data_IF_633622530829
#
_entry.id   IF_633622530829
#
_cell.length_a   1.000
_cell.length_b   1.000
_cell.length_c   1.000
_cell.angle_alpha   90.00
_cell.angle_beta   90.00
_cell.angle_gamma   90.00
#
_symmetry.space_group_name_H-M   'P 1'
#
loop_
_entity.id
_entity.type
_entity.pdbx_description
1 polymer ?
#
# COMPACT_ATOMS: atom_id res chain seq x y z
N UNK A 1 14.30 -45.53 19.62
CA UNK A 1 14.87 -45.99 20.85
C UNK A 1 14.18 -44.52 21.30
N UNK A 2 13.02 -43.97 21.77
CA UNK A 2 12.12 -44.63 22.95
C UNK A 2 10.49 -44.87 22.00
N UNK A 3 9.79 -45.78 22.54
CA UNK A 3 8.22 -45.80 22.47
C UNK A 3 7.21 -44.47 23.00
N UNK A 4 6.20 -44.89 22.03
CA UNK A 4 4.74 -45.81 22.45
C UNK A 4 4.04 -45.01 23.33
N UNK A 5 2.84 -44.76 23.11
CA UNK A 5 1.66 -44.82 23.35
C UNK A 5 0.40 -44.66 22.98
N UNK A 6 -0.42 -45.63 22.22
CA UNK A 6 -1.70 -45.29 21.85
C UNK A 6 -2.07 -45.86 22.91
N UNK A 7 -3.65 -44.90 23.46
CA UNK A 7 -4.46 -45.43 24.42
C UNK A 7 -5.97 -45.11 23.53
N UNK A 8 -6.49 -46.94 23.78
CA UNK A 8 -8.06 -47.15 22.75
C UNK A 8 -9.41 -47.34 23.81
N UNK A 9 -10.17 -47.78 23.63
CA UNK A 9 -11.23 -47.93 24.26
C UNK A 9 -12.56 -46.73 24.44
N UNK A 10 -13.17 -46.90 24.38
CA UNK A 10 -14.45 -47.89 24.99
C UNK A 10 -15.69 -47.90 24.65
N UNK A 11 -15.84 -48.99 23.57
CA UNK A 11 -17.77 -49.39 23.36
C UNK A 11 -18.89 -49.50 24.00
N UNK A 12 -19.99 -48.90 23.67
CA UNK A 12 -20.94 -49.28 24.77
C UNK A 12 -22.27 -48.65 23.60
N UNK A 13 -22.91 -50.08 23.84
CA UNK A 13 -23.83 -50.55 23.15
C UNK A 13 -25.16 -50.80 23.46
N UNK A 14 -26.18 -49.80 23.95
CA UNK A 14 -27.72 -50.36 24.58
C UNK A 14 -28.44 -49.57 23.54
N UNK A 15 -29.91 -49.79 23.17
CA UNK A 15 -30.47 -51.59 23.81
C UNK A 15 -31.92 -51.08 24.05
N UNK A 16 -32.91 -50.56 22.82
CA UNK A 16 -33.92 -51.14 23.25
C UNK A 16 -35.34 -50.47 23.89
N UNK A 17 -36.05 -49.82 22.84
CA UNK A 17 -37.52 -49.95 23.34
C UNK A 17 -38.78 -49.61 22.13
N UNK A 18 -39.18 -50.11 21.09
CA UNK A 18 -40.22 -49.63 20.35
C UNK A 18 -41.63 -49.80 21.72
N UNK A 19 -42.70 -48.78 21.49
CA UNK A 19 -43.99 -48.87 21.47
C UNK A 19 -44.43 -47.95 20.80
N UNK A 20 -46.15 -47.52 20.74
CA UNK A 20 -46.48 -47.56 19.43
C UNK A 20 -47.18 -45.93 18.80
N UNK A 21 -46.76 -46.12 17.67
CA UNK A 21 -47.59 -44.81 17.29
C UNK A 21 -49.00 -44.44 17.12
N UNK A 22 -49.07 -43.25 17.87
CA UNK A 22 -50.56 -42.91 17.29
C UNK A 22 -50.59 -41.78 16.01
N UNK A 23 -51.82 -42.03 15.36
CA UNK A 23 -52.33 -41.28 13.87
C UNK A 23 -52.35 -40.60 14.50
N UNK A 24 -51.28 -39.38 14.05
CA UNK A 24 -51.96 -38.36 13.88
C UNK A 24 -52.20 -37.53 12.21
N UNK A 25 -53.51 -37.53 12.51
CA UNK A 25 -54.33 -36.99 11.69
C UNK A 25 -53.76 -35.63 10.64
N UNK A 26 -53.39 -35.94 9.37
CA UNK A 26 -53.04 -35.49 8.08
C UNK A 26 -53.88 -34.10 8.37
N UNK A 27 -54.04 -33.62 9.12
CA UNK A 27 -54.88 -31.95 8.42
C UNK A 27 -53.73 -31.25 8.24
N UNK A 28 -53.59 -31.31 6.78
CA UNK A 28 -52.86 -30.35 5.91
C UNK A 28 -53.57 -29.14 6.02
N UNK A 29 -52.95 -28.58 6.69
CA UNK A 29 -53.30 -26.78 6.75
C UNK A 29 -52.22 -26.50 6.06
N UNK A 30 -52.89 -26.07 4.77
CA UNK A 30 -52.32 -25.39 3.60
C UNK A 30 -51.88 -23.87 4.08
N UNK A 31 -50.50 -23.84 4.72
CA UNK A 31 -49.42 -23.06 4.99
C UNK A 31 -49.19 -23.00 3.34
N UNK A 32 -49.80 -21.79 2.58
CA UNK A 32 -49.38 -20.96 1.15
C UNK A 32 -48.02 -20.78 1.79
N UNK A 33 -47.61 -21.01 0.66
CA UNK A 33 -45.52 -21.08 0.68
C UNK A 33 -45.13 -19.36 1.09
N UNK A 34 -44.98 -19.71 1.96
CA UNK A 34 -44.95 -17.84 2.76
C UNK A 34 -43.62 -17.79 1.34
N UNK A 35 -44.11 -16.49 0.64
CA UNK A 35 -43.29 -15.64 -0.36
C UNK A 35 -41.99 -15.15 0.46
N UNK A 36 -41.03 -16.02 1.04
CA UNK A 36 -39.92 -15.14 1.56
C UNK A 36 -39.64 -14.12 0.89
N UNK A 37 -39.64 -13.69 0.99
CA UNK A 37 -39.64 -11.69 0.29
C UNK A 37 -38.31 -11.74 -0.39
N UNK A 38 -38.22 -11.82 -1.92
CA UNK A 38 -36.74 -12.00 -2.04
C UNK A 38 -36.20 -10.72 -1.64
N UNK A 39 -36.63 -9.97 -1.13
CA UNK A 39 -36.04 -8.79 0.00
C UNK A 39 -35.08 -9.21 0.89
N UNK A 40 -36.20 -10.42 2.03
CA UNK A 40 -35.60 -11.01 3.14
C UNK A 40 -34.00 -11.54 2.63
N UNK A 41 -34.30 -12.29 1.59
CA UNK A 41 -32.84 -12.91 0.97
C UNK A 41 -31.68 -11.48 0.15
N UNK A 42 -32.03 -11.28 -0.16
CA UNK A 42 -31.16 -10.11 -0.88
C UNK A 42 -30.40 -9.47 0.34
N UNK A 43 -31.50 -8.86 1.70
CA UNK A 43 -30.97 -8.07 2.72
C UNK A 43 -29.82 -9.00 3.58
N UNK A 44 -30.26 -9.97 3.59
CA UNK A 44 -29.17 -11.30 4.65
C UNK A 44 -27.67 -11.54 2.98
N UNK A 45 -27.98 -11.52 2.19
CA UNK A 45 -26.93 -11.87 1.18
C UNK A 45 -26.02 -10.57 1.47
N UNK A 46 -26.89 -9.01 0.85
CA UNK A 46 -26.07 -8.01 1.23
C UNK A 46 -25.64 -7.81 2.92
N UNK A 47 -26.21 -8.65 3.39
CA UNK A 47 -25.30 -8.07 5.18
C UNK A 47 -24.16 -9.49 5.43
N UNK A 48 -24.14 -10.45 4.64
CA UNK A 48 -23.28 -11.34 4.83
C UNK A 48 -22.04 -11.05 3.97
N UNK A 49 -22.28 -10.10 2.90
CA UNK A 49 -21.54 -9.81 1.97
C UNK A 49 -20.39 -8.27 2.38
N UNK A 50 -21.12 -7.83 3.91
CA UNK A 50 -20.49 -6.75 4.87
C UNK A 50 -19.05 -7.27 6.17
N UNK A 51 -19.55 -8.50 6.08
CA UNK A 51 -18.90 -9.17 7.10
C UNK A 51 -17.56 -9.25 6.99
N UNK A 52 -16.42 -8.37 6.30
CA UNK A 52 -15.14 -8.30 6.25
C UNK A 52 -14.67 -7.85 7.27
N UNK A 53 -14.06 -8.31 8.87
CA UNK A 53 -13.56 -7.77 9.13
C UNK A 53 -12.09 -6.99 8.61
N UNK A 54 -11.93 -5.97 9.22
CA UNK A 54 -10.89 -4.99 8.43
C UNK A 54 -9.81 -5.88 9.85
N UNK A 55 -9.05 -7.01 9.95
CA UNK A 55 -7.63 -6.53 10.41
C UNK A 55 -7.11 -5.85 10.31
N UNK A 56 -6.82 -4.72 11.14
CA UNK A 56 -5.75 -3.62 10.73
C UNK A 56 -4.50 -4.70 10.86
N UNK A 57 -3.83 -5.46 9.47
CA UNK A 57 -2.53 -5.34 9.12
C UNK A 57 -1.76 -4.24 9.54
N UNK A 58 -0.80 -4.11 10.58
CA UNK A 58 0.42 -3.01 11.42
C UNK A 58 0.93 -2.68 10.08
N UNK A 59 1.00 -1.48 9.21
CA UNK A 59 1.82 -0.97 8.54
C UNK A 59 2.66 -0.40 8.93
N UNK A 60 3.56 -0.73 7.64
CA UNK A 60 5.15 0.19 8.22
C UNK A 60 4.99 1.99 8.08
N UNK A 61 5.59 2.51 8.82
CA UNK A 61 5.44 3.89 8.24
C UNK A 61 6.10 4.04 6.63
N UNK A 62 5.26 4.91 5.97
CA UNK A 62 5.77 4.84 4.35
C UNK A 62 5.77 6.24 3.80
N UNK A 63 7.16 6.44 3.79
CA UNK A 63 7.41 7.65 2.69
C UNK A 63 6.98 7.58 0.88
N UNK A 64 6.43 8.61 0.77
CA UNK A 64 6.05 8.44 -0.80
C UNK A 64 6.79 10.18 -1.01
N UNK A 65 7.41 9.93 -2.61
CA UNK A 65 8.32 10.80 -2.99
C UNK A 65 7.89 10.39 -4.29
N UNK A 66 7.44 11.51 -5.01
CA UNK A 66 7.09 12.20 -6.09
C UNK A 66 8.06 13.04 -7.10
N UNK A 67 8.44 13.06 -8.39
CA UNK A 67 9.02 13.76 -9.40
C UNK A 67 8.62 15.12 -9.21
N UNK A 68 7.38 15.60 -9.17
CA UNK A 68 6.87 16.60 -9.07
C UNK A 68 7.27 17.36 -7.65
N UNK A 69 7.76 16.73 -7.08
CA UNK A 69 8.63 17.42 -5.61
C UNK A 69 7.50 17.59 -4.45
N UNK A 70 6.18 16.79 -4.30
CA UNK A 70 5.30 16.28 -3.56
C UNK A 70 6.02 14.93 -2.84
N UNK A 71 6.41 15.16 -1.51
CA UNK A 71 6.56 14.19 -0.71
C UNK A 71 6.07 13.98 0.43
N UNK A 72 5.55 12.82 1.02
CA UNK A 72 4.62 12.75 2.26
C UNK A 72 5.62 11.65 3.13
N UNK A 73 4.93 11.45 4.27
CA UNK A 73 5.26 10.40 5.06
C UNK A 73 4.07 9.62 5.96
N UNK A 74 3.49 8.58 5.54
CA UNK A 74 2.24 8.11 6.11
C UNK A 74 2.70 7.41 7.64
N UNK A 75 1.75 7.63 8.43
CA UNK A 75 2.32 6.69 9.97
C UNK A 75 1.48 5.94 9.79
N UNK A 76 1.59 4.28 10.49
CA UNK A 76 0.88 3.42 10.71
C UNK A 76 -0.61 3.80 11.15
N UNK A 77 -0.49 5.32 12.08
CA UNK A 77 -1.69 5.53 12.97
C UNK A 77 -2.74 6.35 12.11
N UNK A 78 -2.22 6.56 10.78
CA UNK A 78 -3.20 7.15 9.47
C UNK A 78 -3.03 8.85 9.47
N UNK A 79 -1.70 9.39 10.22
CA UNK A 79 -1.34 10.54 10.42
C UNK A 79 -0.25 10.78 9.13
N UNK A 80 -0.69 11.93 8.16
CA UNK A 80 0.34 12.27 7.13
C UNK A 80 1.11 13.01 7.32
N UNK A 81 2.12 13.47 7.00
CA UNK A 81 3.06 14.26 7.23
C UNK A 81 3.84 14.54 6.03
N UNK A 82 3.29 15.88 5.25
CA UNK A 82 3.99 16.46 3.89
C UNK A 82 5.31 16.66 3.93
N UNK A 83 5.88 16.78 3.48
CA UNK A 83 7.24 16.98 3.26
C UNK A 83 7.79 17.43 2.05
N UNK A 84 7.42 18.76 1.68
CA UNK A 84 7.73 18.91 0.05
C UNK A 84 9.15 19.31 -0.24
N UNK A 85 9.13 19.15 -1.60
CA UNK A 85 10.60 18.61 -2.17
C UNK A 85 10.94 20.45 -2.44
N UNK A 86 12.11 20.71 -2.56
CA UNK A 86 13.01 21.63 -3.45
C UNK A 86 14.01 21.50 -4.48
N UNK A 87 14.49 22.08 -5.35
CA UNK A 87 15.29 21.45 -5.80
C UNK A 87 16.49 21.95 -5.05
N UNK A 88 18.03 22.08 -4.83
CA UNK A 88 18.85 22.37 -4.42
C UNK A 88 20.16 21.73 -4.94
N UNK A 89 21.66 21.85 -4.37
CA UNK A 89 22.68 21.16 -4.43
C UNK A 89 23.02 20.55 -3.84
N UNK A 90 23.10 19.08 -4.88
CA UNK A 90 23.65 17.66 -3.66
C UNK A 90 25.00 17.55 -3.59
N UNK A 91 25.68 17.65 -2.50
CA UNK A 91 27.14 17.60 -2.14
C UNK A 91 27.68 16.48 -2.16
N UNK A 92 27.03 15.23 -2.67
CA UNK A 92 27.47 14.16 -3.17
C UNK A 92 28.04 14.03 -4.19
N UNK A 93 28.91 13.02 -4.12
CA UNK A 93 29.69 12.79 -5.46
C UNK A 93 28.88 12.69 -6.69
N UNK A 94 29.41 13.03 -7.97
CA UNK A 94 28.88 13.86 -9.05
C UNK A 94 27.22 13.97 -9.10
N UNK A 95 27.06 15.06 -7.67
CA UNK A 95 25.63 15.20 -7.40
C UNK A 95 25.78 16.93 -8.23
N UNK A 96 24.36 16.98 -8.71
CA UNK A 96 23.86 18.09 -9.26
C UNK A 96 23.86 19.38 -8.41
N UNK A 97 24.10 20.55 -9.49
CA UNK A 97 23.95 21.84 -8.44
C UNK A 97 22.22 21.76 -8.50
N UNK A 98 21.20 21.62 -8.87
CA UNK A 98 19.87 21.61 -8.74
C UNK A 98 19.47 20.45 -9.05
N UNK A 99 19.42 19.27 -7.80
CA UNK A 99 18.60 18.49 -7.96
C UNK A 99 17.04 18.33 -6.95
N UNK A 100 16.46 17.51 -7.10
CA UNK A 100 15.10 17.40 -6.37
C UNK A 100 15.29 17.02 -5.27
N UNK A 101 15.05 17.82 -3.89
CA UNK A 101 15.78 16.76 -2.58
C UNK A 101 14.38 17.48 -1.68
N UNK A 102 14.02 16.13 -0.46
CA UNK A 102 13.36 16.15 0.38
C UNK A 102 14.02 15.99 1.72
N UNK A 103 13.31 16.89 2.51
CA UNK A 103 14.15 17.35 3.94
C UNK A 103 13.60 15.87 4.69
N UNK A 104 14.16 15.55 5.32
CA UNK A 104 13.70 14.45 6.38
C UNK A 104 14.26 14.63 7.72
N UNK A 105 13.92 14.44 8.46
CA UNK A 105 14.27 14.76 9.81
C UNK A 105 14.01 13.42 11.04
N UNK A 106 14.96 12.03 11.07
CA UNK A 106 15.20 11.22 11.96
C UNK A 106 15.38 11.97 13.12
N UNK A 107 14.49 11.12 14.13
CA UNK A 107 14.49 11.05 15.54
C UNK A 107 15.90 10.89 16.29
N UNK A 108 16.49 9.68 15.95
CA UNK A 108 17.50 9.02 16.63
C UNK A 108 18.40 8.62 16.16
N UNK A 109 18.75 8.15 14.92
CA UNK A 109 19.60 7.46 13.89
C UNK A 109 18.98 7.88 12.86
N UNK A 110 20.31 8.65 11.93
CA UNK A 110 20.24 8.48 10.51
C UNK A 110 20.16 7.52 9.78
N UNK A 111 18.98 7.86 8.42
CA UNK A 111 18.96 6.69 7.74
C UNK A 111 20.55 6.38 6.92
N UNK A 112 20.54 5.19 6.47
CA UNK A 112 21.39 4.56 6.21
C UNK A 112 21.88 5.08 4.42
N UNK A 113 23.08 5.91 4.67
CA UNK A 113 23.36 6.55 3.39
C UNK A 113 23.71 5.34 1.81
N UNK A 114 23.08 5.78 1.02
CA UNK A 114 23.68 5.70 -0.21
C UNK A 114 22.66 5.62 -1.46
N UNK A 115 22.85 4.63 -2.32
CA UNK A 115 21.97 5.09 -3.70
C UNK A 115 20.73 4.08 -3.69
N UNK A 116 19.52 4.46 -4.37
CA UNK A 116 18.81 3.22 -4.73
C UNK A 116 18.58 3.48 -6.36
N UNK A 117 18.83 2.70 -7.04
CA UNK A 117 18.77 2.77 -8.35
C UNK A 117 17.55 1.92 -8.82
N UNK A 118 16.81 2.36 -9.83
CA UNK A 118 15.56 2.38 -10.40
C UNK A 118 15.86 2.03 -11.98
N UNK A 119 15.74 1.37 -12.23
CA UNK A 119 15.92 0.41 -13.86
C UNK A 119 14.52 0.40 -14.34
N UNK A 120 14.54 1.03 -15.70
CA UNK A 120 13.16 1.03 -16.56
C UNK A 120 13.64 -0.83 -17.11
N UNK A 121 12.03 -1.11 -17.86
CA UNK A 121 11.93 -1.85 -18.56
C UNK A 121 13.14 -2.63 -19.63
N UNK A 122 13.47 -1.75 -19.84
CA UNK A 122 14.90 -2.21 -20.75
C UNK A 122 16.07 -2.36 -19.88
N UNK A 123 16.07 -2.14 -18.50
CA UNK A 123 17.39 -2.50 -17.91
C UNK A 123 18.36 -1.10 -18.09
N UNK A 124 17.70 0.13 -18.68
CA UNK A 124 18.65 0.92 -18.29
C UNK A 124 18.10 2.41 -17.15
N UNK A 125 19.25 2.86 -16.23
CA UNK A 125 18.68 3.56 -15.36
C UNK A 125 17.65 4.26 -15.78
N UNK A 126 16.50 4.96 -15.19
CA UNK A 126 15.26 5.88 -15.28
C UNK A 126 15.74 6.71 -14.07
N UNK A 127 15.78 6.25 -12.49
CA UNK A 127 16.07 7.31 -11.82
C UNK A 127 16.70 6.56 -10.68
N UNK A 128 17.07 7.55 -9.58
CA UNK A 128 17.88 7.56 -8.61
C UNK A 128 17.25 8.44 -7.61
N UNK A 129 16.68 7.49 -6.25
CA UNK A 129 16.34 8.04 -4.84
C UNK A 129 17.84 7.74 -4.00
N UNK A 130 18.32 9.23 -3.87
CA UNK A 130 20.18 9.21 -3.00
C UNK A 130 19.55 9.55 -1.88
N UNK A 131 20.23 8.60 -0.40
CA UNK A 131 20.19 9.55 0.52
C UNK A 131 21.51 9.43 0.67
N UNK A 132 21.57 10.98 1.49
CA UNK A 132 22.84 12.21 1.69
C UNK A 132 23.44 11.80 2.95
N UNK A 133 24.31 12.15 3.82
CA UNK A 133 24.81 11.87 5.01
C UNK A 133 23.58 13.23 6.11
N UNK A 134 23.36 12.84 6.98
CA UNK A 134 22.75 13.38 7.99
C UNK A 134 23.88 14.65 8.55
N UNK A 135 23.28 15.71 8.71
CA UNK A 135 23.64 17.01 9.61
C UNK A 135 22.86 17.40 10.50
N UNK A 136 23.79 17.13 11.97
CA UNK A 136 22.91 17.65 12.88
C UNK A 136 23.46 19.37 13.07
N UNK A 137 21.75 19.43 13.85
CA UNK A 137 22.01 21.72 13.83
C UNK A 137 21.05 21.55 15.21
N UNK A 138 20.91 22.55 15.69
CA UNK A 138 19.78 23.15 16.98
C UNK A 138 18.61 22.88 17.39
N UNK A 139 18.12 22.23 15.73
CA UNK A 139 16.46 22.08 15.90
C UNK A 139 16.88 20.21 15.17
N UNK A 140 17.84 19.57 15.72
CA UNK A 140 17.90 17.86 15.22
C UNK A 140 18.60 17.70 14.07
N UNK A 141 18.27 16.40 13.74
CA UNK A 141 18.57 15.59 13.05
C UNK A 141 18.40 15.89 11.19
N UNK A 142 18.76 16.63 10.62
CA UNK A 142 18.37 16.67 9.21
C UNK A 142 19.23 15.56 8.38
N UNK A 143 18.42 15.15 7.30
CA UNK A 143 19.17 14.55 6.17
C UNK A 143 18.15 14.92 4.86
N UNK A 144 18.75 14.76 4.10
CA UNK A 144 18.35 15.24 2.64
C UNK A 144 18.30 14.16 1.41
N UNK A 145 17.10 13.66 1.10
CA UNK A 145 17.41 12.55 0.24
C UNK A 145 16.90 13.28 -1.21
N UNK A 146 17.60 13.08 -2.32
CA UNK A 146 17.35 13.45 -3.58
C UNK A 146 17.28 12.27 -4.31
N UNK A 147 16.13 12.99 -5.10
CA UNK A 147 15.37 12.61 -6.08
C UNK A 147 15.78 12.84 -7.49
N UNK A 148 16.28 11.82 -8.46
CA UNK A 148 16.81 12.50 -9.79
C UNK A 148 16.23 11.43 -11.18
N UNK A 149 15.42 11.86 -11.89
CA UNK A 149 14.90 11.13 -12.92
C UNK A 149 16.21 11.70 -14.21
N UNK A 150 16.22 10.50 -15.22
CA UNK A 150 16.35 10.40 -16.50
C UNK A 150 15.20 10.77 -17.49
N UNK A 151 14.52 10.99 -17.01
CA UNK A 151 13.28 11.44 -17.89
C UNK A 151 13.23 12.79 -18.13
N UNK A 152 12.46 13.15 -19.48
CA UNK A 152 12.52 13.86 -20.16
C UNK A 152 11.08 14.94 -20.02
N UNK A 153 10.50 14.60 -19.12
CA UNK A 153 8.71 14.94 -18.71
C UNK A 153 8.84 16.50 -18.09
N UNK A 154 9.39 17.27 -18.00
CA UNK A 154 9.50 18.49 -17.09
C UNK A 154 9.37 18.64 -16.06
N UNK A 155 9.04 17.86 -15.28
CA UNK A 155 9.35 17.37 -13.31
C UNK A 155 10.49 18.27 -12.57
N UNK A 156 10.28 18.19 -12.06
CA UNK A 156 11.27 18.70 -11.18
C UNK A 156 12.69 17.87 -10.46
N UNK A 157 12.10 16.19 -10.83
CA UNK A 157 13.53 15.65 -10.84
C UNK A 157 13.96 15.39 -12.20
N UNK A 158 13.38 15.76 -12.92
CA UNK A 158 13.88 15.55 -14.53
C UNK A 158 15.37 16.63 -14.84
N UNK A 159 16.49 16.56 -13.95
CA UNK A 159 17.36 17.19 -13.38
C UNK A 159 18.54 16.54 -14.47
N UNK A 160 18.31 15.25 -14.93
CA UNK A 160 19.43 14.63 -15.34
C UNK A 160 19.82 13.29 -13.93
N UNK A 161 20.56 12.56 -14.43
CA UNK A 161 21.47 11.41 -13.00
C UNK A 161 23.04 11.62 -12.92
N UNK A 162 23.15 11.68 -11.48
CA UNK A 162 24.70 11.97 -10.75
C UNK A 162 25.36 11.30 -11.49
N UNK A 163 26.72 11.71 -12.08
CA UNK A 163 27.66 10.98 -12.89
C UNK A 163 28.41 10.20 -12.06
N UNK A 164 28.83 10.02 -10.37
CA UNK A 164 28.82 9.21 -9.57
C UNK A 164 27.84 8.98 -8.52
N UNK A 165 28.12 7.23 -8.12
CA UNK A 165 27.10 7.06 -7.48
C UNK A 165 27.84 6.85 -5.90
N UNK A 166 27.42 6.58 -4.85
CA UNK A 166 27.64 6.30 -3.38
C UNK A 166 28.45 4.91 -3.56
N UNK A 167 28.80 4.40 -2.30
CA UNK A 167 29.62 3.38 -2.37
C UNK A 167 28.36 1.99 -2.17
N UNK A 168 27.52 2.47 -1.12
CA UNK A 168 26.23 1.80 -0.66
C UNK A 168 25.44 2.05 -1.95
N UNK A 169 25.27 0.82 -2.87
CA UNK A 169 24.10 0.97 -4.28
C UNK A 169 23.23 -0.03 -4.22
N UNK A 170 22.18 -0.17 -4.23
CA UNK A 170 21.42 -0.94 -4.23
C UNK A 170 20.81 -0.66 -6.09
N UNK A 171 20.26 -1.81 -6.52
CA UNK A 171 19.42 -1.41 -7.80
C UNK A 171 17.95 -2.17 -7.80
N UNK A 172 17.34 -1.48 -8.67
CA UNK A 172 16.15 -2.85 -8.09
C UNK A 172 15.32 -2.01 -9.84
N UNK A 173 14.14 -3.33 -10.04
CA UNK A 173 13.05 -2.97 -11.39
C UNK A 173 12.07 -1.45 -11.05
N UNK A 174 12.44 -1.06 -11.83
CA UNK A 174 10.94 0.21 -11.48
C UNK A 174 9.72 -0.79 -12.12
N UNK A 175 8.59 -0.33 -11.43
CA UNK A 175 6.88 -0.62 -11.87
C UNK A 175 6.62 0.23 -12.69
N UNK A 176 6.19 -0.22 -14.26
CA UNK A 176 5.92 1.31 -14.97
C UNK A 176 4.48 1.36 -14.35
N UNK A 177 3.68 0.40 -14.07
CA UNK A 177 1.91 0.56 -13.86
C UNK A 177 1.79 1.42 -12.25
N UNK A 178 3.14 2.01 -11.75
CA UNK A 178 2.24 2.74 -10.58
C UNK A 178 3.75 3.04 -9.21
N UNK A 179 3.22 3.40 -8.36
CA UNK A 179 4.85 3.36 -7.54
C UNK A 179 5.65 2.35 -7.77
N UNK A 180 7.18 2.60 -7.43
CA UNK A 180 7.97 1.65 -7.12
C UNK A 180 7.91 1.33 -5.47
N UNK A 181 7.85 0.36 -4.98
CA UNK A 181 8.12 0.13 -3.51
C UNK A 181 9.35 -0.38 -3.06
N UNK A 182 9.71 0.33 -2.13
CA UNK A 182 11.26 -0.58 -1.93
C UNK A 182 11.29 -0.43 -0.14
N UNK A 183 11.49 -1.29 0.23
CA UNK A 183 11.81 -1.92 1.45
C UNK A 183 13.26 -2.03 1.83
N UNK A 184 13.76 -1.30 2.93
CA UNK A 184 15.12 -1.49 2.64
C UNK A 184 15.49 -2.67 3.96
N UNK A 185 16.84 -3.26 3.52
CA UNK A 185 17.12 -4.72 4.22
C UNK A 185 18.21 -4.13 5.14
N UNK A 186 18.67 -4.98 6.28
CA UNK A 186 19.98 -4.09 6.90
C UNK A 186 21.03 -3.89 6.03
N UNK A 187 21.76 -2.25 6.66
CA UNK A 187 22.86 -1.81 6.03
C UNK A 187 21.89 -1.27 4.46
N UNK A 188 20.70 -1.37 4.11
CA UNK A 188 20.49 -0.85 2.58
C UNK A 188 20.50 0.87 3.22
N UNK A 189 20.43 1.56 1.96
CA UNK A 189 20.20 2.79 1.71
C UNK A 189 18.57 3.15 2.26
N UNK A 190 18.31 3.73 2.77
CA UNK A 190 17.01 4.43 3.51
C UNK A 190 17.33 3.54 4.94
N UNK A 191 17.42 2.44 4.92
CA UNK A 191 17.28 1.80 6.53
C UNK A 191 16.98 2.62 7.93
N UNK A 192 16.05 2.99 8.30
CA UNK A 192 16.06 3.59 9.96
C UNK A 192 16.30 2.41 10.90
N UNK A 193 16.79 2.67 12.02
CA UNK A 193 16.74 1.88 13.07
C UNK A 193 15.26 2.49 14.14
N UNK A 194 14.78 3.58 13.87
CA UNK A 194 14.15 4.24 14.79
C UNK A 194 12.77 3.61 14.40
N UNK A 195 12.23 3.20 13.41
CA UNK A 195 11.17 2.25 12.94
C UNK A 195 11.39 0.95 13.60
N UNK A 196 10.72 0.28 14.67
CA UNK A 196 10.60 -1.20 14.70
C UNK A 196 9.91 -2.28 14.32
N UNK A 197 9.54 -1.66 12.95
CA UNK A 197 8.47 -2.20 12.00
C UNK A 197 9.64 -2.07 10.58
N UNK A 198 10.87 -1.32 10.12
CA UNK A 198 10.97 -1.08 9.68
C UNK A 198 10.01 0.08 8.44
N UNK A 199 10.80 0.78 7.46
CA UNK A 199 10.27 1.78 6.77
C UNK A 199 10.06 1.29 5.49
N UNK A 200 8.75 1.81 4.59
CA UNK A 200 8.87 1.59 3.39
C UNK A 200 8.92 2.77 1.88
N UNK A 201 9.14 2.61 1.16
CA UNK A 201 9.90 4.01 0.19
C UNK A 201 8.83 3.82 -0.82
N UNK A 202 7.75 4.68 -1.37
CA UNK A 202 6.73 4.85 -2.52
C UNK A 202 7.75 5.71 -3.83
N UNK A 203 7.87 5.72 -4.48
CA UNK A 203 8.78 6.38 -5.53
C UNK A 203 7.78 6.27 -6.74
N UNK A 204 7.25 7.68 -6.80
CA UNK A 204 6.14 7.89 -8.14
C UNK A 204 7.09 8.19 -9.29
N UNK A 205 7.29 7.61 -10.50
CA UNK A 205 7.90 7.99 -11.43
C UNK A 205 7.03 8.79 -12.23
N UNK A 206 6.11 8.53 -12.63
CA UNK A 206 5.45 9.26 -13.46
C UNK A 206 3.96 9.66 -12.91
N UNK A 207 3.23 10.82 -13.39
CA UNK A 207 2.50 11.81 -12.74
C UNK A 207 1.47 10.85 -12.57
N UNK A 208 0.50 10.87 -11.29
CA UNK A 208 -0.58 10.38 -11.11
C UNK A 208 -1.92 10.61 -12.18
N UNK A 209 -1.65 10.17 -13.36
CA UNK A 209 -2.11 10.04 -14.48
C UNK A 209 -4.15 9.29 -14.60
N UNK A 210 -3.64 8.27 -13.85
CA UNK A 210 -4.78 7.48 -14.27
C UNK A 210 -6.59 7.86 -13.66
N UNK A 211 -6.58 8.21 -12.16
CA UNK A 211 -7.91 8.14 -11.42
C UNK A 211 -8.50 8.72 -11.73
N UNK A 212 -7.83 10.35 -11.85
CA UNK A 212 -9.21 11.88 -11.43
C UNK A 212 -9.86 11.52 -12.65
N UNK A 213 -9.81 11.05 -13.95
CA UNK A 213 -10.35 11.41 -15.24
C UNK A 213 -11.28 10.26 -15.32
N UNK A 214 -11.07 9.24 -14.99
CA UNK A 214 -11.59 7.82 -14.98
C UNK A 214 -13.03 8.06 -13.93
N UNK A 215 -12.99 8.21 -12.67
CA UNK A 215 -13.84 8.92 -11.76
C UNK A 215 -14.80 10.07 -12.54
N UNK A 216 -13.77 10.80 -13.05
CA UNK A 216 -15.16 11.82 -13.37
C UNK A 216 -15.76 12.01 -14.47
N UNK A 217 -15.27 11.30 -15.77
CA UNK A 217 -15.90 10.27 -16.54
C UNK A 217 -16.80 9.78 -16.44
N UNK A 218 -16.91 8.61 -15.38
CA UNK A 218 -18.18 7.96 -14.57
C UNK A 218 -19.11 8.38 -13.60
N UNK A 219 -18.72 9.59 -13.82
CA UNK A 219 -20.19 10.69 -13.01
C UNK A 219 -20.55 11.07 -13.73
N UNK A 220 -19.81 11.56 -15.02
CA UNK A 220 -20.75 12.66 -16.10
C UNK A 220 -21.25 11.45 -16.75
N UNK A 221 -21.22 10.34 -17.22
CA UNK A 221 -21.86 8.94 -17.37
C UNK A 221 -22.97 9.15 -17.22
N UNK A 222 -23.06 8.24 -15.68
CA UNK A 222 -23.95 8.08 -14.81
C UNK A 222 -25.18 9.33 -14.73
N UNK A 223 -24.52 10.55 -14.65
CA UNK A 223 -25.76 12.13 -14.52
C UNK A 223 -26.40 12.16 -16.07
N UNK A 224 -25.47 11.84 -17.12
CA UNK A 224 -26.82 11.65 -18.40
C UNK A 224 -27.25 10.62 -18.62
N UNK A 225 -26.99 9.10 -17.84
CA UNK A 225 -27.97 8.58 -18.26
C UNK A 225 -29.39 8.42 -17.02
N UNK A 226 -28.91 9.32 -16.09
CA UNK A 226 -30.30 9.89 -15.27
C UNK A 226 -31.01 10.93 -15.65
N UNK A 227 -30.62 11.45 -16.61
CA UNK A 227 -31.47 12.69 -17.19
C UNK A 227 -32.12 12.44 -18.55
N UNK A 228 -31.79 10.81 -18.79
CA UNK A 228 -32.74 10.31 -19.89
C UNK A 228 -33.72 9.65 -20.16
N UNK A 229 -34.14 9.08 -17.94
CA UNK A 229 -35.12 8.59 -17.57
C UNK A 229 -36.22 9.40 -17.17
N UNK A 230 -36.36 10.95 -17.07
CA UNK A 230 -37.20 11.57 -16.42
C UNK A 230 -38.29 12.00 -18.18
N UNK A 231 -39.40 11.44 -17.94
CA UNK A 231 -40.91 12.12 -19.08
C UNK A 231 -41.00 13.24 -18.39
N UNK A 232 -40.85 14.17 -19.53
CA UNK A 232 -41.22 15.99 -19.59
C UNK A 232 -42.72 15.83 -19.02
N UNK A 233 -43.03 16.53 -17.95
CA UNK A 233 -44.14 16.90 -17.39
C UNK A 233 -44.58 17.93 -17.67
#
# INVERSE_FOLDING_TARGET
>A
MIDAAASAAVYAKIGVRCCPIPSIDQTLQNVNPMKISRIVLAVLFALAASANTLRAVPSLPTFSFHENGQGKLELPIGVVIPFPGALTTDPGPGGLLSALAFTAHPQVNPLVVGDVVLLDASGHVSDILRFDEATSSASGLTQLIFFYSNDHGGLLADTGLPSLMLSNTITIQENPSGPTVYIPAAGQPGLSTDSPLGDSFRIFSTPDTGSTFLMLGSAIAGFVFLRWKMPAV
#
